data_IF_408465818510
#
_entry.id   IF_408465818510
#
_cell.length_a   1.000
_cell.length_b   1.000
_cell.length_c   1.000
_cell.angle_alpha   90.00
_cell.angle_beta   90.00
_cell.angle_gamma   90.00
#
_symmetry.space_group_name_H-M   'P 1'
#
loop_
_entity.id
_entity.type
_entity.pdbx_description
1 polymer ?
#
# COMPACT_ATOMS: atom_id res chain seq x y z
N UNK A 1 -20.49 25.04 -4.45
CA UNK A 1 -20.93 23.91 -3.63
C UNK A 1 -19.81 22.74 -3.76
N UNK A 2 -18.85 22.54 -4.68
CA UNK A 2 -18.05 21.27 -4.30
C UNK A 2 -16.86 21.46 -3.68
N UNK A 3 -16.45 22.54 -3.11
CA UNK A 3 -15.37 22.82 -2.18
C UNK A 3 -15.87 22.24 -1.03
N UNK A 4 -16.90 21.70 -0.41
CA UNK A 4 -17.01 21.29 1.08
C UNK A 4 -16.95 19.82 0.99
N UNK A 5 -17.21 19.25 -0.14
CA UNK A 5 -17.95 17.39 0.12
C UNK A 5 -15.92 17.14 0.09
N UNK A 6 -15.09 17.66 -0.94
CA UNK A 6 -14.29 17.32 -1.24
C UNK A 6 -12.73 17.32 0.14
N UNK A 7 -12.99 18.53 0.90
CA UNK A 7 -12.52 18.68 2.02
C UNK A 7 -12.97 17.57 2.81
N UNK A 8 -14.47 16.98 2.86
CA UNK A 8 -14.76 16.20 4.12
C UNK A 8 -14.16 14.93 3.42
N UNK A 9 -14.09 14.25 2.42
CA UNK A 9 -13.43 13.41 1.98
C UNK A 9 -12.49 13.11 2.32
N UNK A 10 -11.33 14.10 2.25
CA UNK A 10 -9.76 14.44 2.32
C UNK A 10 -9.68 14.19 4.21
N UNK A 11 -10.51 15.20 4.69
CA UNK A 11 -10.62 14.79 6.14
C UNK A 11 -10.74 13.33 6.75
N UNK A 12 -11.87 12.39 5.92
CA UNK A 12 -11.91 11.28 6.49
C UNK A 12 -10.76 10.29 5.77
N UNK A 13 -10.38 10.51 5.15
CA UNK A 13 -9.21 9.54 4.11
C UNK A 13 -8.18 9.89 5.37
N UNK A 14 -7.64 11.13 5.69
CA UNK A 14 -6.51 11.70 6.56
C UNK A 14 -6.79 10.48 7.80
N UNK A 15 -7.74 10.72 8.73
CA UNK A 15 -8.67 10.19 9.60
C UNK A 15 -8.23 8.69 9.64
N UNK A 16 -8.62 7.64 8.59
CA UNK A 16 -8.50 6.49 8.46
C UNK A 16 -6.39 6.38 8.14
N UNK A 17 -5.89 7.02 7.99
CA UNK A 17 -4.59 6.92 8.03
C UNK A 17 -3.70 7.26 9.19
N UNK A 18 -4.49 7.78 9.90
CA UNK A 18 -4.34 8.10 11.43
C UNK A 18 -4.53 7.17 12.16
N UNK A 19 -6.18 6.73 12.29
CA UNK A 19 -6.34 5.63 12.92
C UNK A 19 -5.26 4.15 12.57
N UNK A 20 -5.08 4.06 11.36
CA UNK A 20 -4.20 2.95 10.90
C UNK A 20 -2.55 2.71 11.76
N UNK A 21 -2.09 4.20 11.39
CA UNK A 21 -0.74 4.59 11.79
C UNK A 21 -0.74 4.32 13.43
N UNK A 22 -1.66 4.60 13.96
CA UNK A 22 -2.39 4.08 15.48
C UNK A 22 -2.22 2.73 15.88
N UNK A 23 -3.06 1.74 14.75
CA UNK A 23 -2.82 0.26 15.17
C UNK A 23 -1.65 0.08 15.20
N UNK A 24 -1.42 0.18 13.75
CA UNK A 24 0.23 -0.51 13.80
C UNK A 24 1.17 -0.42 14.89
N UNK A 25 1.34 1.17 15.45
CA UNK A 25 1.91 1.34 16.50
C UNK A 25 1.52 0.90 17.83
N UNK A 26 0.19 0.25 17.97
CA UNK A 26 -0.49 -0.49 19.17
C UNK A 26 0.15 -1.50 19.02
N UNK A 27 0.23 -2.33 17.67
CA UNK A 27 0.53 -3.90 17.48
C UNK A 27 2.09 -3.92 17.48
N UNK A 28 3.13 -3.16 17.54
CA UNK A 28 3.87 -3.23 17.46
C UNK A 28 4.85 -3.44 16.12
N UNK A 29 3.82 -3.52 15.34
CA UNK A 29 4.29 -3.44 13.41
C UNK A 29 5.40 -2.14 13.41
N UNK A 30 6.47 -2.39 12.87
CA UNK A 30 7.06 -1.09 12.13
C UNK A 30 6.41 -0.13 11.24
N UNK A 31 6.37 0.61 11.02
CA UNK A 31 5.35 1.83 10.53
C UNK A 31 6.69 2.78 9.99
N UNK A 32 6.65 3.07 8.42
CA UNK A 32 7.26 4.27 8.17
C UNK A 32 6.42 5.93 8.35
N UNK A 33 7.44 6.43 8.59
CA UNK A 33 7.32 7.70 9.25
C UNK A 33 6.23 8.49 8.05
N UNK A 34 5.70 9.43 8.61
CA UNK A 34 4.63 10.56 8.28
C UNK A 34 5.53 10.74 6.63
N UNK A 35 6.65 11.62 6.29
CA UNK A 35 7.85 12.01 5.50
C UNK A 35 7.99 11.08 4.39
N UNK A 36 8.58 9.70 4.62
CA UNK A 36 8.50 8.79 4.07
C UNK A 36 7.46 8.38 3.57
N UNK A 37 6.25 8.07 3.81
CA UNK A 37 4.54 8.06 3.13
C UNK A 37 4.59 9.20 1.84
N UNK A 38 5.04 10.55 2.44
CA UNK A 38 4.90 11.73 1.89
C UNK A 38 5.82 10.85 0.33
N UNK A 39 6.91 10.77 0.62
CA UNK A 39 7.68 10.30 -0.54
C UNK A 39 7.40 9.22 -1.08
N UNK A 40 6.53 7.94 -0.84
CA UNK A 40 6.34 6.68 -1.26
C UNK A 40 4.98 7.50 -1.99
N UNK A 41 3.78 8.07 -1.78
CA UNK A 41 3.18 8.67 -1.97
C UNK A 41 3.57 9.38 -3.40
N UNK A 42 4.41 10.02 -3.42
CA UNK A 42 4.48 10.88 -4.91
C UNK A 42 5.21 9.79 -5.46
N UNK A 43 6.12 9.15 -5.66
CA UNK A 43 6.58 7.88 -6.23
C UNK A 43 5.31 7.30 -7.01
N UNK A 44 4.17 7.20 -6.02
CA UNK A 44 3.19 6.16 -6.83
C UNK A 44 2.82 6.85 -7.59
N UNK A 45 2.34 8.40 -7.21
CA UNK A 45 2.05 9.28 -8.19
C UNK A 45 2.17 9.52 -9.39
N UNK A 46 3.45 9.52 -9.91
CA UNK A 46 4.70 9.87 -10.74
C UNK A 46 4.30 8.49 -11.04
N UNK A 47 4.76 7.23 -10.88
CA UNK A 47 4.72 5.97 -11.87
C UNK A 47 3.17 6.14 -12.31
N UNK A 48 1.71 6.39 -11.56
CA UNK A 48 0.71 6.40 -12.58
C UNK A 48 0.82 7.48 -13.28
N UNK A 49 0.82 8.46 -13.20
CA UNK A 49 0.82 9.54 -14.18
C UNK A 49 1.75 8.80 -15.83
N UNK A 50 2.58 8.12 -14.93
CA UNK A 50 3.81 7.53 -16.05
C UNK A 50 2.57 6.46 -16.95
N UNK A 51 1.79 6.15 -16.65
CA UNK A 51 1.32 4.72 -17.29
C UNK A 51 1.29 3.63 -16.71
N UNK A 52 1.40 3.44 -15.39
CA UNK A 52 2.35 2.42 -14.60
C UNK A 52 0.91 2.25 -13.87
N UNK A 53 0.69 0.85 -13.84
CA UNK A 53 -0.59 -0.37 -13.30
C UNK A 53 -0.82 -1.21 -12.14
N UNK A 54 0.44 -1.37 -11.49
CA UNK A 54 0.97 -2.55 -10.77
C UNK A 54 1.88 -2.20 -9.71
N UNK A 55 1.28 -2.10 -8.81
CA UNK A 55 1.85 -1.47 -7.40
C UNK A 55 1.80 -2.55 -6.44
N UNK A 56 3.02 -2.80 -5.54
CA UNK A 56 2.86 -4.13 -5.11
C UNK A 56 3.30 -3.23 -3.79
N UNK A 57 2.86 -3.53 -2.43
CA UNK A 57 3.61 -3.62 -0.96
C UNK A 57 3.28 -4.55 -0.37
N UNK A 58 4.97 -4.88 -0.24
CA UNK A 58 5.62 -5.99 0.26
C UNK A 58 5.73 -6.17 1.47
N UNK A 59 4.99 -6.69 2.29
CA UNK A 59 4.89 -6.57 4.07
C UNK A 59 4.09 -5.73 4.59
N UNK A 60 2.84 -5.52 3.83
CA UNK A 60 1.93 -4.38 3.94
C UNK A 60 1.69 -4.19 5.58
N UNK A 61 1.65 -5.04 6.48
CA UNK A 61 1.75 -4.96 8.42
C UNK A 61 0.04 -4.87 7.95
N UNK A 62 -0.60 -3.86 9.00
CA UNK A 62 -1.81 -3.86 8.51
C UNK A 62 -2.41 -2.41 7.83
N UNK A 63 -1.66 -1.94 6.37
CA UNK A 63 -1.91 -1.35 5.74
C UNK A 63 -1.73 -0.18 5.46
N UNK A 64 -0.91 0.70 6.34
CA UNK A 64 -0.37 1.84 6.41
C UNK A 64 0.13 2.02 5.19
N UNK A 65 1.56 1.56 4.53
CA UNK A 65 2.08 2.26 3.69
C UNK A 65 1.73 1.80 2.23
N UNK A 66 0.52 0.63 2.52
CA UNK A 66 -0.37 0.59 1.55
C UNK A 66 -1.41 2.00 1.23
N UNK A 67 -1.82 2.49 2.09
CA UNK A 67 -2.96 4.35 2.15
C UNK A 67 -1.81 5.24 1.44
N UNK A 68 -0.59 4.97 1.34
CA UNK A 68 0.15 6.21 0.99
C UNK A 68 0.54 5.78 -0.24
N UNK A 69 0.70 4.56 -0.94
CA UNK A 69 0.44 4.25 -2.21
C UNK A 69 -0.89 4.51 -3.14
N UNK A 70 -2.24 4.39 -2.32
CA UNK A 70 -3.64 4.51 -2.47
C UNK A 70 -3.19 6.20 -3.05
N UNK A 71 -3.07 6.39 -1.81
CA UNK A 71 -3.30 8.25 -1.35
C UNK A 71 -2.71 9.16 -3.13
N UNK A 72 -1.46 8.44 -3.44
CA UNK A 72 -0.96 9.08 -4.65
C UNK A 72 -1.45 8.69 -5.47
N UNK A 73 -1.47 7.30 -6.02
CA UNK A 73 -2.15 6.46 -7.01
C UNK A 73 -3.70 7.39 -7.20
N UNK A 74 -4.27 7.64 -6.26
CA UNK A 74 -5.89 8.44 -6.11
C UNK A 74 -5.46 9.54 -6.37
N UNK A 75 -4.47 10.54 -6.68
CA UNK A 75 -4.40 11.76 -7.77
C UNK A 75 -4.28 11.59 -8.96
N UNK A 76 -3.58 10.26 -9.42
CA UNK A 76 -3.25 10.59 -10.58
C UNK A 76 -4.83 9.97 -11.76
N UNK A 77 -5.16 11.17 -12.47
CA UNK A 77 -6.06 10.91 -13.08
C UNK A 77 -5.78 9.71 -14.54
N UNK A 78 -5.71 8.66 -14.10
CA UNK A 78 -5.82 7.21 -15.21
C UNK A 78 -7.27 6.94 -15.07
N UNK A 79 -7.75 6.80 -16.57
CA UNK A 79 -8.54 5.79 -16.95
C UNK A 79 -8.79 4.49 -17.06
N UNK A 80 -7.50 3.94 -16.83
CA UNK A 80 -7.37 2.68 -16.91
C UNK A 80 -7.18 2.25 -15.40
N UNK A 81 -7.51 0.72 -15.52
CA UNK A 81 -7.43 0.18 -14.45
C UNK A 81 -6.28 -0.12 -13.68
N UNK A 82 -6.16 0.08 -12.59
CA UNK A 82 -5.21 0.23 -11.60
C UNK A 82 -5.10 -0.87 -10.54
N UNK A 83 -3.77 -1.52 -10.31
CA UNK A 83 -4.11 -2.81 -9.11
C UNK A 83 -3.39 -2.57 -7.83
N UNK A 84 -3.63 -2.49 -7.23
CA UNK A 84 -2.63 -2.64 -5.85
C UNK A 84 -2.56 -3.64 -4.95
N UNK A 85 -1.58 -4.66 -5.06
CA UNK A 85 -1.35 -5.40 -4.10
C UNK A 85 -0.88 -5.58 -2.63
N UNK A 86 -1.70 -5.53 -1.69
CA UNK A 86 -1.25 -5.57 -0.19
C UNK A 86 -0.74 -6.94 0.26
N UNK A 87 0.40 -7.25 0.42
CA UNK A 87 1.07 -8.61 1.19
C UNK A 87 1.51 -8.89 1.98
N UNK A 88 0.54 -9.68 3.15
CA UNK A 88 1.23 -9.75 4.47
C UNK A 88 1.09 -10.87 5.12
N UNK A 89 2.62 -12.02 5.17
CA UNK A 89 2.09 -13.19 5.42
C UNK A 89 1.77 -13.69 6.85
N UNK A 90 1.79 -12.80 7.79
CA UNK A 90 1.44 -12.74 9.31
C UNK A 90 -0.25 -13.39 9.19
N UNK A 91 -0.94 -14.34 9.74
CA UNK A 91 -2.67 -13.60 8.99
C UNK A 91 -3.39 -13.26 10.19
N UNK A 92 -2.27 -12.49 11.26
CA UNK A 92 -2.92 -11.95 12.61
C UNK A 92 -2.99 -10.87 12.23
N UNK A 93 -2.35 -9.96 11.26
CA UNK A 93 -1.40 -8.60 10.86
C UNK A 93 -2.73 -8.53 9.98
N UNK A 94 -2.13 -9.63 8.46
CA UNK A 94 -3.46 -9.73 7.21
C UNK A 94 -4.87 -9.18 7.47
N UNK A 95 -5.04 -10.03 8.57
CA UNK A 95 -6.72 -9.77 9.35
C UNK A 95 -7.25 -8.11 9.18
N UNK A 96 -6.12 -7.33 9.81
CA UNK A 96 -6.73 -5.99 10.28
C UNK A 96 -6.40 -5.42 8.91
N UNK A 97 -5.15 -6.11 7.77
CA UNK A 97 -4.68 -5.51 6.92
C UNK A 97 -6.23 -5.28 5.83
N UNK A 98 -6.71 -6.75 5.77
CA UNK A 98 -7.79 -7.11 5.03
C UNK A 98 -9.23 -5.79 5.70
N UNK A 99 -9.49 -5.93 6.66
CA UNK A 99 -10.99 -5.03 7.58
C UNK A 99 -10.73 -3.98 6.87
N UNK A 100 -9.63 -3.19 7.37
CA UNK A 100 -9.21 -1.50 6.84
C UNK A 100 -9.44 -1.36 5.82
N UNK A 101 -8.56 -2.24 4.89
CA UNK A 101 -8.76 -1.97 3.04
C UNK A 101 -9.76 -1.98 2.49
N UNK A 102 -10.83 -3.08 3.19
CA UNK A 102 -12.04 -3.37 2.81
C UNK A 102 -13.42 -2.10 3.18
N UNK A 103 -12.80 -1.84 4.60
CA UNK A 103 -13.39 -0.36 5.15
C UNK A 103 -13.76 0.75 3.62
N UNK A 104 -12.15 0.97 3.78
CA UNK A 104 -11.82 1.93 2.84
C UNK A 104 -12.42 2.34 1.39
N UNK A 105 -11.60 1.13 1.11
CA UNK A 105 -12.55 0.30 -0.58
C UNK A 105 -14.16 0.78 -0.66
N UNK A 106 -14.86 0.53 0.30
CA UNK A 106 -16.25 0.74 0.20
C UNK A 106 -16.90 2.15 -0.03
N UNK A 107 -16.24 2.84 1.33
CA UNK A 107 -16.11 4.61 1.89
C UNK A 107 -15.55 5.04 0.24
N UNK A 108 -14.68 5.32 -0.49
CA UNK A 108 -13.97 5.77 -1.28
C UNK A 108 -13.39 5.50 -2.87
N UNK A 109 -13.32 4.11 -2.54
CA UNK A 109 -13.09 3.21 -4.44
C UNK A 109 -14.65 2.59 -4.66
N UNK A 110 -15.46 3.03 -4.51
CA UNK A 110 -16.65 2.10 -5.40
C UNK A 110 -16.89 2.37 -6.71
N UNK A 111 -16.43 3.64 -7.48
CA UNK A 111 -17.01 3.90 -8.80
C UNK A 111 -15.38 4.28 -9.24
N UNK A 112 -13.97 4.11 -9.03
CA UNK A 112 -12.81 3.62 -9.30
C UNK A 112 -12.31 2.59 -10.15
N UNK A 113 -11.20 3.13 -10.76
CA UNK A 113 -10.37 2.41 -11.36
C UNK A 113 -9.37 2.02 -10.69
N UNK A 114 -9.07 2.05 -9.63
CA UNK A 114 -8.37 1.30 -8.26
C UNK A 114 -8.83 0.21 -7.88
N UNK A 115 -8.05 -1.03 -8.04
CA UNK A 115 -8.40 -2.34 -7.08
C UNK A 115 -7.35 -2.06 -6.41
N UNK A 116 -8.00 -2.33 -5.37
CA UNK A 116 -6.89 -3.27 -4.16
C UNK A 116 -7.08 -4.92 -3.93
N UNK A 117 -6.06 -5.32 -3.72
CA UNK A 117 -6.03 -7.29 -3.70
C UNK A 117 -5.13 -7.10 -2.41
N UNK A 118 -5.86 -7.91 -1.34
CA UNK A 118 -5.30 -7.87 0.06
C UNK A 118 -5.02 -9.40 -0.57
N UNK A 119 -3.86 -9.65 0.11
CA UNK A 119 -2.92 -11.12 -0.43
C UNK A 119 -2.57 -11.97 0.99
N UNK A 120 -2.86 -12.62 1.78
CA UNK A 120 -2.39 -13.61 2.69
C UNK A 120 -1.08 -14.24 2.46
N UNK A 121 0.22 -13.91 2.18
CA UNK A 121 1.13 -14.57 1.19
C UNK A 121 2.68 -14.44 1.58
N UNK A 122 3.52 -15.42 1.66
CA UNK A 122 5.01 -14.99 1.30
C UNK A 122 5.62 -14.01 0.29
N UNK A 123 5.70 -12.34 0.41
CA UNK A 123 5.84 -11.59 -0.62
C UNK A 123 6.77 -11.93 -2.10
N UNK A 124 8.07 -12.67 -1.56
CA UNK A 124 8.62 -13.22 -2.82
C UNK A 124 8.20 -14.91 -3.16
N UNK A 125 7.47 -15.39 -2.45
CA UNK A 125 5.89 -16.26 -3.25
C UNK A 125 5.47 -15.82 -4.40
N UNK A 126 4.69 -14.63 -3.88
CA UNK A 126 3.79 -13.56 -4.73
C UNK A 126 4.93 -13.44 -5.50
N UNK A 127 5.58 -12.62 -5.93
CA UNK A 127 6.31 -12.24 -6.53
C UNK A 127 6.44 -13.17 -8.03
N UNK A 128 7.22 -14.43 -7.60
CA UNK A 128 7.45 -15.80 -8.27
C UNK A 128 6.41 -16.16 -8.71
N UNK A 129 5.18 -16.40 -8.40
CA UNK A 129 3.98 -17.28 -8.85
C UNK A 129 3.71 -16.27 -10.43
N UNK A 130 3.44 -14.62 -9.91
CA UNK A 130 2.52 -14.02 -10.34
C UNK A 130 3.05 -13.92 -12.15
N UNK A 131 4.37 -13.62 -12.58
CA UNK A 131 4.58 -13.32 -13.70
C UNK A 131 4.54 -11.99 -14.61
N UNK A 132 4.03 -10.76 -13.80
CA UNK A 132 3.66 -9.92 -13.70
C UNK A 132 4.45 -8.53 -13.52
N UNK A 133 4.60 -7.61 -15.12
CA UNK A 133 5.16 -6.80 -15.13
C UNK A 133 4.97 -5.46 -13.94
N UNK A 134 5.80 -5.50 -12.94
CA UNK A 134 5.45 -4.67 -11.97
C UNK A 134 5.81 -3.23 -12.06
N UNK A 135 5.02 -2.10 -12.23
CA UNK A 135 5.69 -0.76 -11.95
C UNK A 135 6.48 -0.36 -11.29
N UNK A 136 5.52 -0.91 -9.60
CA UNK A 136 6.58 -0.13 -8.48
C UNK A 136 6.11 -1.15 -7.56
N UNK A 137 7.43 -1.21 -6.34
CA UNK A 137 7.03 -2.10 -5.45
C UNK A 137 7.77 -1.26 -4.41
N UNK A 138 7.21 -1.01 -3.62
CA UNK A 138 7.24 -0.95 -1.95
C UNK A 138 8.00 -2.44 -1.30
N UNK A 139 9.14 -2.30 -0.75
CA UNK A 139 9.49 -3.24 0.36
C UNK A 139 10.11 -2.82 1.81
N UNK A 140 8.68 -3.75 2.47
CA UNK A 140 9.19 -3.33 4.16
C UNK A 140 9.69 -4.66 4.01
N UNK A 141 10.84 -4.97 4.44
CA UNK A 141 11.72 -6.16 5.19
C UNK A 141 11.93 -5.33 6.55
N UNK A 142 11.43 -5.62 7.26
CA UNK A 142 11.69 -6.11 8.93
C UNK A 142 13.47 -6.55 8.71
N UNK A 143 14.40 -6.40 8.56
CA UNK A 143 15.32 -6.96 8.73
C UNK A 143 16.01 -6.77 10.29
N UNK A 144 15.49 -7.98 10.42
CA UNK A 144 16.38 -8.37 11.88
C UNK A 144 17.35 -9.13 10.83
N UNK A 145 18.46 -8.15 11.10
CA UNK A 145 19.75 -8.80 10.62
C UNK A 145 20.00 -10.32 11.13
N UNK A 146 19.91 -10.92 10.50
CA UNK A 146 20.67 -12.13 10.13
C UNK A 146 21.91 -11.44 9.16
N UNK A 147 23.15 -10.95 9.12
CA UNK A 147 24.13 -11.31 8.97
C UNK A 147 25.03 -12.62 8.84
N UNK A 148 24.25 -13.73 8.02
CA UNK A 148 24.59 -15.05 7.90
C UNK A 148 24.56 -15.83 6.83
N UNK A 149 25.70 -15.57 6.00
CA UNK A 149 26.35 -15.76 4.71
C UNK A 149 25.29 -15.80 3.57
N UNK A 150 26.18 -15.28 2.91
CA UNK A 150 26.49 -15.15 1.74
C UNK A 150 24.98 -15.19 0.34
N UNK A 151 24.67 -14.03 0.06
CA UNK A 151 24.10 -13.67 -1.10
C UNK A 151 24.49 -12.29 -2.03
N UNK A 152 25.36 -12.47 -2.78
CA UNK A 152 25.65 -11.36 -4.10
C UNK A 152 24.33 -11.45 -5.33
N UNK A 153 23.89 -10.23 -5.22
CA UNK A 153 23.41 -9.60 -6.05
C UNK A 153 23.69 -9.30 -6.95
N UNK A 154 23.92 -10.16 -8.44
CA UNK A 154 24.52 -10.08 -9.61
C UNK A 154 23.50 -9.06 -10.67
N UNK A 155 24.24 -7.76 -10.67
CA UNK A 155 23.19 -7.41 -11.83
C UNK A 155 23.66 -7.55 -13.20
#
# INVERSE_FOLDING_TARGET
MTNNVNNDLLDEFLKNMTFVENLSRKLGIASIEYDDGLVLSSLSYVTALSGGKIFIDAGAGVGYSTLWILYGVSKAFSREKIFIYAIEKDPYKYKYLRENLEKLKNQFLRDSFIEINNVNEDAIKFLHEKNVVIDMIFVDNQTSLLFGAGWRLYF
#
